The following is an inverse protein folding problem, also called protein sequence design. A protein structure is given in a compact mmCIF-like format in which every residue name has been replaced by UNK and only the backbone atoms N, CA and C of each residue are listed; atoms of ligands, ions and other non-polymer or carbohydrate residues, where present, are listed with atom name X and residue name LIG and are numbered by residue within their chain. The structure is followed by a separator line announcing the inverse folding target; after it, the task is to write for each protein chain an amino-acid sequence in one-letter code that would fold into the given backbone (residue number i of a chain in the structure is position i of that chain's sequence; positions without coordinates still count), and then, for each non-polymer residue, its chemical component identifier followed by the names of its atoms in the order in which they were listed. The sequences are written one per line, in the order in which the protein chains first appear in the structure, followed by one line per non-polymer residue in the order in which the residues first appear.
data_IF_506436418940
#
_entry.id   IF_506436418940
#
_cell.length_a   1.000
_cell.length_b   1.000
_cell.length_c   1.000
_cell.angle_alpha   90.00
_cell.angle_beta   90.00
_cell.angle_gamma   90.00
#
_symmetry.space_group_name_H-M   'P 1'
#
loop_
_entity.id
_entity.type
_entity.pdbx_description
1 polymer ?
#
# COMPACT_ATOMS: atom_id res chain seq x y z
N UNK A 1 -3.62 -24.02 14.08
CA UNK A 1 -2.55 -22.48 14.36
C UNK A 1 -1.21 -23.10 13.85
N UNK A 2 -0.57 -24.01 13.65
CA UNK A 2 0.79 -24.17 13.09
C UNK A 2 0.65 -23.77 11.68
N UNK A 3 0.27 -24.24 11.09
CA UNK A 3 -0.56 -23.92 9.41
C UNK A 3 -0.42 -22.41 9.21
N UNK A 4 -1.14 -21.94 10.03
CA UNK A 4 -1.48 -20.82 9.82
C UNK A 4 -0.61 -19.72 9.71
N UNK A 5 -0.21 -19.93 11.42
CA UNK A 5 1.66 -19.18 11.48
C UNK A 5 2.79 -19.18 10.84
N UNK A 6 2.44 -20.18 10.11
CA UNK A 6 3.62 -20.69 8.88
C UNK A 6 3.43 -19.38 7.27
N UNK A 7 1.93 -20.11 7.45
CA UNK A 7 1.80 -18.97 6.01
C UNK A 7 1.60 -17.34 6.42
N UNK A 8 1.52 -17.20 7.63
CA UNK A 8 2.11 -15.73 7.76
C UNK A 8 2.88 -15.41 7.75
N UNK A 9 4.31 -15.89 8.35
CA UNK A 9 5.57 -15.93 8.28
C UNK A 9 6.17 -16.11 7.04
N UNK A 10 5.91 -16.84 5.88
CA UNK A 10 6.10 -16.80 4.32
C UNK A 10 5.34 -15.48 3.92
N UNK A 11 4.27 -14.87 4.23
CA UNK A 11 3.38 -13.80 3.35
C UNK A 11 4.16 -12.35 4.23
N UNK A 12 4.98 -12.45 5.23
CA UNK A 12 5.89 -11.17 5.92
C UNK A 12 6.60 -11.72 5.43
N UNK A 13 7.76 -12.69 4.90
CA UNK A 13 8.94 -12.75 4.33
C UNK A 13 8.91 -12.03 2.75
N UNK A 14 8.12 -12.46 1.83
CA UNK A 14 7.82 -11.81 0.40
C UNK A 14 6.65 -10.35 0.80
N UNK A 15 6.16 -9.79 1.25
CA UNK A 15 6.29 -8.16 1.85
C UNK A 15 7.69 -7.67 1.77
N UNK A 16 8.96 -7.94 2.22
CA UNK A 16 10.01 -8.24 2.78
C UNK A 16 10.56 -7.72 1.65
N UNK A 17 11.05 -8.74 0.57
CA UNK A 17 11.18 -9.15 -0.53
C UNK A 17 11.20 -7.99 -1.46
N UNK A 18 9.37 -7.81 -1.25
CA UNK A 18 8.74 -6.73 -2.63
C UNK A 18 9.11 -5.40 -2.58
N UNK A 19 9.63 -5.21 -0.89
CA UNK A 19 10.15 -3.51 -0.53
C UNK A 19 11.67 -3.71 -1.04
N UNK A 20 11.96 -4.48 -0.66
CA UNK A 20 13.97 -4.60 -1.17
C UNK A 20 14.06 -4.18 -2.76
N UNK A 21 13.33 -5.27 -3.69
CA UNK A 21 13.65 -5.44 -4.91
C UNK A 21 12.50 -4.56 -5.64
N UNK A 22 11.85 -3.42 -5.41
CA UNK A 22 10.86 -2.28 -5.28
C UNK A 22 11.42 -1.43 -5.49
N UNK A 23 12.38 -1.05 -4.69
CA UNK A 23 13.79 0.15 -4.55
C UNK A 23 14.35 0.39 -5.84
N UNK A 24 15.00 -1.11 -6.08
CA UNK A 24 15.94 -1.02 -6.87
C UNK A 24 15.06 -0.84 -8.40
N UNK A 25 13.79 -1.17 -8.81
CA UNK A 25 13.23 -1.40 -9.75
C UNK A 25 12.83 -0.13 -10.13
N UNK A 26 12.44 0.75 -9.06
CA UNK A 26 11.54 1.94 -8.96
C UNK A 26 12.95 3.06 -9.12
N UNK A 27 14.37 2.72 -9.04
CA UNK A 27 15.43 3.76 -9.03
C UNK A 27 15.51 3.52 -11.06
N UNK A 28 15.31 2.98 -11.31
CA UNK A 28 15.33 2.48 -12.74
C UNK A 28 14.29 2.97 -13.77
N UNK A 29 12.86 2.55 -13.13
CA UNK A 29 11.29 3.02 -13.90
C UNK A 29 10.67 3.68 -13.23
N UNK A 30 9.89 4.32 -13.53
CA UNK A 30 9.08 4.88 -12.74
C UNK A 30 8.00 4.68 -11.81
N UNK A 31 7.45 5.07 -10.93
CA UNK A 31 6.43 4.36 -10.27
C UNK A 31 5.19 3.91 -10.45
N UNK A 32 5.16 4.56 -11.36
CA UNK A 32 3.43 4.24 -11.77
C UNK A 32 3.40 3.27 -12.89
N UNK A 33 4.43 3.36 -14.37
CA UNK A 33 4.69 2.29 -14.58
C UNK A 33 5.16 0.91 -13.91
N UNK A 34 5.43 0.75 -12.76
CA UNK A 34 6.35 -0.24 -12.58
C UNK A 34 4.96 -0.95 -11.70
N UNK A 35 3.99 -0.20 -11.26
CA UNK A 35 2.44 -0.45 -10.48
C UNK A 35 1.84 -0.70 -11.41
N UNK A 36 1.58 -0.58 -12.38
CA UNK A 36 1.00 -0.76 -13.63
C UNK A 36 1.13 -2.59 -14.28
N UNK A 37 2.12 -2.27 -14.66
CA UNK A 37 2.99 -3.61 -14.94
C UNK A 37 2.25 -4.75 -14.00
N UNK A 38 2.74 -4.75 -12.46
CA UNK A 38 2.81 -5.54 -11.20
C UNK A 38 0.82 -5.56 -11.28
N UNK A 39 -0.07 -4.75 -11.55
CA UNK A 39 -1.13 -5.17 -11.39
C UNK A 39 -1.66 -5.56 -12.50
N UNK A 40 -1.31 -5.61 -14.30
CA UNK A 40 -1.07 -6.46 -15.45
C UNK A 40 -0.74 -7.74 -15.21
N UNK A 41 0.03 -8.00 -14.78
CA UNK A 41 0.98 -9.87 -14.47
C UNK A 41 -0.40 -10.38 -13.47
N UNK A 42 -1.35 -9.40 -12.30
CA UNK A 42 -1.22 -9.68 -11.27
C UNK A 42 -2.72 -10.29 -12.13
N UNK A 43 -3.26 -9.62 -12.65
CA UNK A 43 -4.57 -9.72 -13.34
C UNK A 43 -4.59 -10.97 -14.27
N UNK A 44 -3.60 -11.06 -15.03
CA UNK A 44 -3.29 -12.21 -15.97
C UNK A 44 -2.93 -13.39 -15.43
N UNK A 45 -2.83 -13.52 -13.95
CA UNK A 45 -2.21 -14.83 -13.25
C UNK A 45 -3.52 -15.25 -12.30
N UNK A 46 -4.49 -14.00 -11.52
CA UNK A 46 -5.69 -14.18 -11.12
C UNK A 46 -6.91 -14.23 -12.22
N UNK A 47 -7.18 -13.92 -12.91
CA UNK A 47 -8.28 -14.00 -13.83
C UNK A 47 -8.46 -15.35 -13.84
N UNK A 48 -7.26 -16.06 -14.95
CA UNK A 48 -7.86 -17.47 -14.86
C UNK A 48 -7.78 -18.57 -13.88
N UNK A 49 -7.10 -18.05 -12.79
CA UNK A 49 -6.76 -18.93 -11.62
C UNK A 49 -8.28 -18.71 -10.72
N UNK A 50 -8.80 -18.03 -10.87
CA UNK A 50 -10.07 -17.81 -10.30
C UNK A 50 -11.65 -18.62 -11.76
N UNK A 51 -11.21 -18.43 -12.74
CA UNK A 51 -11.84 -19.52 -13.69
C UNK A 51 -11.56 -21.35 -13.16
N UNK A 52 -10.31 -21.17 -13.19
CA UNK A 52 -9.81 -22.74 -12.79
C UNK A 52 -10.05 -23.47 -11.42
N UNK A 53 -10.39 -22.65 -10.55
CA UNK A 53 -11.10 -22.94 -9.09
C UNK A 53 -12.29 -22.73 -8.92
N UNK A 54 -13.35 -22.56 -9.82
CA UNK A 54 -14.81 -21.79 -10.11
C UNK A 54 -14.89 -21.13 -8.76
N UNK A 55 -14.24 -19.86 -8.82
CA UNK A 55 -14.59 -18.85 -7.50
C UNK A 55 -14.49 -17.67 -8.69
N UNK A 56 -15.43 -17.80 -9.74
CA UNK A 56 -15.86 -16.85 -10.50
C UNK A 56 -16.51 -16.48 -10.39
N UNK A 57 -16.73 -15.31 -9.91
CA UNK A 57 -17.97 -14.17 -9.60
C UNK A 57 -18.75 -14.07 -10.67
N UNK A 58 -19.83 -14.41 -10.93
CA UNK A 58 -20.73 -13.84 -12.46
C UNK A 58 -21.31 -12.47 -12.21
N UNK A 59 -21.52 -12.06 -10.91
CA UNK A 59 -22.64 -10.71 -10.54
C UNK A 59 -21.57 -10.52 -9.51
N UNK A 60 -21.58 -9.09 -8.98
CA UNK A 60 -21.28 -8.50 -7.80
C UNK A 60 -22.57 -7.67 -7.77
N UNK A 61 -23.05 -7.60 -6.41
CA UNK A 61 -23.98 -6.58 -5.86
C UNK A 61 -23.62 -5.33 -5.85
N UNK A 62 -24.80 -4.05 -6.28
CA UNK A 62 -23.98 -2.85 -6.42
C UNK A 62 -22.84 -2.53 -4.62
N UNK A 63 -23.65 -2.80 -3.81
CA UNK A 63 -22.61 -2.41 -2.60
C UNK A 63 -21.47 -3.08 -2.59
N UNK A 64 -21.03 -4.11 -3.07
CA UNK A 64 -19.84 -5.01 -2.80
C UNK A 64 -18.88 -4.36 -3.91
N UNK A 65 -19.48 -3.63 -5.60
CA UNK A 65 -18.61 -3.03 -6.37
C UNK A 65 -18.08 -1.62 -5.67
N UNK A 66 -19.47 -1.08 -4.91
CA UNK A 66 -18.82 0.23 -4.02
C UNK A 66 -18.09 0.44 -3.39
N UNK A 67 -18.25 -0.58 -2.42
CA UNK A 67 -16.99 -1.08 -1.18
C UNK A 67 -15.84 -1.36 -1.77
N UNK A 68 -15.69 -2.25 -2.70
CA UNK A 68 -14.55 -2.69 -3.02
C UNK A 68 -13.98 -0.92 -4.59
N UNK A 69 -14.52 -0.46 -4.64
CA UNK A 69 -14.34 1.01 -5.54
C UNK A 69 -13.57 1.61 -4.66
N UNK A 70 -14.29 1.93 -3.50
CA UNK A 70 -13.93 2.79 -2.26
C UNK A 70 -12.18 2.36 -1.58
N UNK A 71 -12.70 0.74 -1.31
CA UNK A 71 -11.17 0.28 -0.98
C UNK A 71 -9.61 0.03 -1.59
N UNK A 72 -10.33 0.09 -2.94
CA UNK A 72 -8.85 0.51 -3.62
C UNK A 72 -8.48 1.89 -4.02
N UNK A 73 -9.68 3.09 -3.96
CA UNK A 73 -9.09 4.26 -4.00
C UNK A 73 -8.74 4.94 -2.68
N UNK A 74 -8.92 4.50 -1.33
CA UNK A 74 -8.56 4.67 -0.29
C UNK A 74 -6.95 3.72 0.06
N UNK A 75 -7.33 2.93 -0.26
CA UNK A 75 -6.46 1.82 0.07
C UNK A 75 -5.26 1.82 -0.74
N UNK A 76 -5.09 1.95 -1.94
CA UNK A 76 -3.67 1.78 -3.18
C UNK A 76 -3.97 3.33 -3.66
N UNK A 77 -4.84 3.45 -4.33
CA UNK A 77 -4.58 5.03 -5.13
C UNK A 77 -4.23 6.75 -3.87
N UNK A 78 -5.12 6.67 -3.24
CA UNK A 78 -4.80 7.39 -2.01
C UNK A 78 -3.91 7.45 -0.94
N UNK A 79 -3.58 6.31 -0.70
CA UNK A 79 -2.39 5.42 0.10
C UNK A 79 -1.24 5.79 -0.91
N UNK A 80 -0.51 5.50 -2.07
CA UNK A 80 0.33 5.45 -2.80
C UNK A 80 0.71 7.11 -2.85
N UNK A 81 -0.51 7.77 -3.16
CA UNK A 81 0.28 9.42 -3.19
C UNK A 81 0.41 10.11 -2.43
N UNK A 82 -0.83 9.99 -0.70
CA UNK A 82 0.13 10.61 0.38
C UNK A 82 1.16 10.17 0.84
N UNK A 83 1.65 8.88 0.86
CA UNK A 83 2.79 8.24 0.78
C UNK A 83 4.04 9.19 0.59
N UNK A 84 3.93 8.66 -1.04
CA UNK A 84 4.66 9.52 -1.76
C UNK A 84 5.04 10.66 -1.95
N UNK A 85 4.11 11.54 -1.10
CA UNK A 85 4.18 13.36 -0.94
C UNK A 85 4.83 13.33 0.33
N UNK A 86 4.21 12.30 0.82
CA UNK A 86 4.53 12.83 3.09
C UNK A 86 6.22 12.23 2.67
N UNK A 87 6.47 11.22 2.74
CA UNK A 87 7.96 10.89 2.75
C UNK A 87 8.86 11.83 2.13
N UNK A 88 8.50 12.54 1.29
CA UNK A 88 9.01 13.50 0.24
C UNK A 88 9.47 15.09 1.50
N UNK A 89 8.07 14.82 2.27
CA UNK A 89 8.64 16.18 2.86
C UNK A 89 8.50 16.23 4.47
N UNK A 90 8.71 14.66 4.83
CA UNK A 90 8.92 14.19 6.68
C UNK A 90 10.24 13.66 6.55
N UNK A 91 10.69 13.50 7.84
CA UNK A 91 11.85 12.41 7.88
C UNK A 91 11.61 10.78 8.42
N UNK A 92 11.90 10.17 7.69
CA UNK A 92 12.44 8.45 7.83
C UNK A 92 11.45 7.97 9.70
N UNK A 93 12.03 8.91 10.59
CA UNK A 93 11.79 8.87 11.93
C UNK A 93 10.96 9.32 12.40
N UNK A 94 9.81 10.43 12.00
CA UNK A 94 8.68 10.36 11.76
C UNK A 94 7.07 10.00 11.24
N UNK A 95 8.22 9.35 9.60
CA UNK A 95 6.89 8.89 9.45
C UNK A 95 6.92 7.67 9.56
N UNK A 96 7.74 6.57 10.10
CA UNK A 96 8.19 5.44 11.12
C UNK A 96 7.15 5.25 12.44
N UNK A 97 7.31 6.33 12.87
CA UNK A 97 6.30 6.41 13.85
C UNK A 97 4.62 6.64 13.62
N UNK A 98 5.04 7.80 12.81
CA UNK A 98 3.20 7.93 12.36
C UNK A 98 2.39 6.30 11.79
N UNK A 99 2.99 5.61 10.97
CA UNK A 99 2.91 4.54 10.30
C UNK A 99 2.24 3.81 11.43
N UNK A 100 3.31 3.85 12.81
CA UNK A 100 3.02 2.80 14.03
C UNK A 100 1.42 2.80 14.56
N UNK A 101 0.64 3.80 14.08
CA UNK A 101 -0.33 4.56 14.43
C UNK A 101 -1.90 3.86 13.95
N UNK A 102 -0.80 2.94 12.69
CA UNK A 102 -1.87 2.07 11.99
C UNK A 102 -2.67 1.35 12.49
N UNK A 103 -2.81 0.72 13.41
CA UNK A 103 -3.20 -0.49 14.09
C UNK A 103 -4.36 -0.10 15.29
N UNK A 104 -3.79 1.16 15.92
CA UNK A 104 -4.84 2.34 16.81
C UNK A 104 -6.10 2.77 15.53
N UNK A 105 -5.73 3.22 14.32
CA UNK A 105 -6.62 4.00 13.53
C UNK A 105 -7.49 2.75 12.96
N UNK A 106 -7.17 1.68 12.69
CA UNK A 106 -7.92 0.90 11.79
C UNK A 106 -8.80 0.22 13.43
N UNK A 107 -8.39 0.11 15.25
CA UNK A 107 -9.13 -0.28 16.06
C UNK A 107 -10.16 0.68 16.23
N UNK A 108 -10.10 2.33 16.16
CA UNK A 108 -11.15 3.26 16.30
C UNK A 108 -12.20 3.16 15.20
N UNK A 109 -11.57 3.52 13.71
CA UNK A 109 -12.85 3.39 12.46
C UNK A 109 -13.44 2.06 12.49
N UNK A 110 -12.61 0.69 12.81
CA UNK A 110 -13.54 -0.26 13.19
C UNK A 110 -15.00 -0.41 14.06
N UNK A 111 -14.88 0.35 15.11
CA UNK A 111 -15.16 0.87 16.12
C UNK A 111 -16.50 1.67 15.31
N UNK A 112 -15.96 3.15 14.71
CA UNK A 112 -17.08 3.71 14.07
C UNK A 112 -17.65 3.11 12.79
N UNK A 113 -17.36 2.13 12.19
CA UNK A 113 -17.71 2.25 10.69
C UNK A 113 -18.26 0.36 10.79
N UNK A 114 -18.06 -0.19 11.86
CA UNK A 114 -18.46 -2.03 11.34
C UNK A 114 -18.95 -1.62 12.85
N UNK A 115 -19.23 -0.85 14.07
CA UNK A 115 -20.24 -0.69 15.20
C UNK A 115 -19.54 -2.13 16.05
N UNK A 116 -18.44 -2.49 15.89
CA UNK A 116 -18.14 -3.51 16.56
C UNK A 116 -17.63 -3.14 18.27
N UNK A 117 -17.70 -4.15 19.02
CA UNK A 117 -17.42 -3.80 20.55
C UNK A 117 -15.61 -3.60 20.13
N UNK A 118 -15.30 -2.80 21.37
CA UNK A 118 -13.95 -2.35 21.31
C UNK A 118 -13.22 -3.22 22.19
N UNK A 119 -12.31 -4.65 21.94
CA UNK A 119 -11.40 -5.35 22.13
C UNK A 119 -10.59 -4.80 23.19
N UNK A 120 -10.33 -5.23 24.31
CA UNK A 120 -9.33 -5.11 25.44
C UNK A 120 -7.66 -4.56 24.43
N UNK A 121 -7.64 -5.53 23.62
CA UNK A 121 -6.15 -5.23 22.27
C UNK A 121 -6.56 -4.20 21.42
N UNK A 122 -7.69 -3.47 21.51
CA UNK A 122 -7.64 -1.59 20.64
C UNK A 122 -7.72 -1.21 21.62
N UNK A 123 -8.12 -1.48 22.33
CA UNK A 123 -7.59 -0.16 23.80
C UNK A 123 -5.99 0.25 23.92
N UNK A 124 -5.50 -1.17 23.85
CA UNK A 124 -3.74 -1.13 24.26
C UNK A 124 -3.37 -0.26 22.76
N UNK A 125 -3.52 -0.51 21.75
CA UNK A 125 -3.17 0.11 20.61
C UNK A 125 -3.22 1.30 20.51
N UNK A 126 -4.82 2.13 20.96
CA UNK A 126 -4.69 3.14 21.16
C UNK A 126 -3.74 3.49 21.94
N UNK A 127 -3.88 3.05 23.07
CA UNK A 127 -3.09 4.13 23.97
C UNK A 127 -1.40 3.57 23.51
N UNK A 128 -0.98 2.73 22.69
CA UNK A 128 0.38 3.23 22.23
C UNK A 128 0.70 4.06 21.00
N UNK A 129 -0.29 4.15 20.34
CA UNK A 129 -0.22 5.04 19.33
C UNK A 129 0.10 6.69 19.64
N UNK A 130 -1.12 7.18 21.19
CA UNK A 130 -0.94 7.83 21.60
C UNK A 130 0.47 8.49 21.93
N UNK A 131 1.18 7.37 23.11
CA UNK A 131 1.58 7.08 23.30
C UNK A 131 3.48 7.56 21.83
N UNK A 132 3.48 7.32 21.23
CA UNK A 132 3.90 7.11 20.37
C UNK A 132 3.95 8.33 19.32
N UNK A 133 2.70 9.00 19.58
CA UNK A 133 2.86 10.68 18.89
C UNK A 133 2.78 11.55 19.84
N UNK A 134 2.86 10.98 21.47
CA UNK A 134 3.33 12.04 22.48
C UNK A 134 5.08 11.98 22.42
N UNK A 135 5.62 10.95 22.17
CA UNK A 135 7.01 10.70 22.07
C UNK A 135 7.60 11.95 20.88
N UNK A 136 7.00 11.31 19.71
CA UNK A 136 7.44 12.53 18.43
C UNK A 136 7.81 14.11 18.92
N UNK A 137 6.14 14.41 19.58
CA UNK A 137 6.11 16.07 20.19
C UNK A 137 7.36 16.12 21.01
N UNK A 138 7.65 15.23 21.98
CA UNK A 138 8.61 15.75 22.89
C UNK A 138 10.55 14.93 22.30
N UNK A 139 10.61 14.13 21.96
CA UNK A 139 11.78 13.98 21.32
C UNK A 139 12.59 14.92 20.28
N UNK A 140 11.51 15.18 19.16
CA UNK A 140 12.32 16.49 18.74
C UNK A 140 12.99 17.74 19.36
N UNK A 141 14.48 17.28 19.24
CA UNK A 141 15.00 18.37 19.08
C UNK A 141 14.60 19.51 17.92
N UNK A 142 14.53 20.57 18.44
CA UNK A 142 14.57 21.99 17.81
C UNK A 142 14.74 22.28 16.75
N UNK A 143 14.60 21.49 15.94
CA UNK A 143 14.69 21.17 14.47
C UNK A 143 13.34 22.03 13.96
N UNK A 144 13.36 23.05 13.68
CA UNK A 144 12.25 24.22 13.25
C UNK A 144 11.43 23.73 12.39
N UNK A 145 9.83 23.18 12.91
CA UNK A 145 8.72 22.71 12.42
C UNK A 145 8.52 23.79 11.08
N UNK A 146 9.24 23.31 10.08
CA UNK A 146 8.68 23.67 8.54
C UNK A 146 7.22 23.49 8.41
N UNK A 147 6.58 24.32 7.82
CA UNK A 147 5.44 24.00 7.53
C UNK A 147 5.61 23.03 6.59
N UNK A 148 6.18 22.63 5.77
CA UNK A 148 6.85 21.70 5.07
C UNK A 148 6.62 20.58 5.44
N UNK A 149 7.16 20.64 6.53
CA UNK A 149 7.32 19.04 7.58
C UNK A 149 6.15 19.08 8.01
N UNK A 150 5.53 19.68 8.54
CA UNK A 150 4.22 19.46 8.99
C UNK A 150 3.04 18.86 8.38
N UNK A 151 3.56 19.54 7.06
CA UNK A 151 2.84 19.21 5.83
C UNK A 151 2.83 17.68 5.31
N UNK A 152 4.28 17.34 5.44
CA UNK A 152 4.22 16.17 5.15
C UNK A 152 4.11 14.92 6.40
N UNK A 153 4.16 15.31 7.44
CA UNK A 153 3.44 14.57 8.38
C UNK A 153 1.94 14.56 8.40
N UNK A 154 1.61 15.36 7.94
CA UNK A 154 -0.29 15.33 7.52
C UNK A 154 -0.90 14.80 6.31
N UNK A 155 0.10 14.39 5.48
CA UNK A 155 0.05 13.25 4.32
C UNK A 155 0.19 12.15 4.98
N UNK A 156 1.27 11.92 5.39
CA UNK A 156 1.89 10.48 6.15
C UNK A 156 0.40 10.09 6.83
N UNK A 157 0.06 10.52 7.69
CA UNK A 157 -1.24 10.48 8.72
C UNK A 157 -2.37 10.23 7.61
N UNK A 158 -2.50 11.03 6.96
CA UNK A 158 -3.82 10.14 6.17
C UNK A 158 -3.25 9.16 5.45
N UNK A 159 -2.54 8.68 5.11
CA UNK A 159 -2.32 7.54 4.08
C UNK A 159 -2.46 6.56 5.50
N UNK A 160 -2.53 6.41 6.74
CA UNK A 160 -2.46 5.68 7.56
C UNK A 160 -3.89 5.80 7.51
N UNK A 161 -4.52 6.77 7.66
CA UNK A 161 -6.38 6.54 7.59
C UNK A 161 -6.72 5.91 6.90
N UNK A 162 -5.95 5.98 5.39
CA UNK A 162 -6.79 5.21 4.23
C UNK A 162 -6.27 4.44 4.19
N UNK A 163 -5.05 3.48 4.65
CA UNK A 163 -4.49 2.02 4.81
C UNK A 163 -5.71 1.98 5.89
N UNK A 164 -5.95 2.27 7.04
CA UNK A 164 -6.83 1.55 8.08
C UNK A 164 -8.26 1.66 7.58
N UNK A 165 -9.08 2.35 6.35
CA UNK A 165 -10.14 2.09 5.87
C UNK A 165 -9.78 1.00 5.22
N UNK A 166 -8.85 1.12 4.40
CA UNK A 166 -8.58 -0.24 3.02
C UNK A 166 -8.95 -1.54 4.30
N UNK A 167 -8.28 -1.45 4.95
CA UNK A 167 -8.34 -2.74 5.76
C UNK A 167 -10.25 -3.16 6.66
N UNK A 168 -10.81 -2.19 6.87
CA UNK A 168 -11.45 -2.09 7.72
C UNK A 168 -12.67 -2.64 6.48
N UNK A 169 -12.97 -2.38 4.92
CA UNK A 169 -13.38 -2.07 3.88
C UNK A 169 -12.96 -4.34 3.22
N UNK A 170 -11.93 -4.27 3.92
CA UNK A 170 -11.53 -5.61 3.47
C UNK A 170 -12.30 -6.60 4.24
N UNK A 171 -12.14 -6.14 5.79
CA UNK A 171 -13.37 -6.80 6.70
C UNK A 171 -14.62 -7.28 6.61
N UNK A 172 -15.43 -5.80 5.43
CA UNK A 172 -16.63 -5.64 5.51
C UNK A 172 -17.02 -6.61 4.50
N UNK A 173 -16.15 -7.08 3.18
CA UNK A 173 -16.09 -7.95 2.34
C UNK A 173 -16.13 -9.12 2.54
N UNK A 174 -15.13 -9.10 4.00
CA UNK A 174 -14.51 -10.91 4.76
C UNK A 174 -15.85 -11.79 4.64
N UNK A 175 -15.77 -13.14 4.37
CA UNK A 175 -17.03 -13.49 4.52
C UNK A 175 -17.99 -13.38 3.41
N UNK A 176 -18.12 -12.78 2.66
CA UNK A 176 -19.09 -12.39 1.52
C UNK A 176 -18.91 -12.46 -0.24
N UNK A 177 -17.42 -12.28 -0.07
CA UNK A 177 -17.02 -12.91 -1.26
C UNK A 177 -15.05 -13.60 -0.44
N UNK A 178 -14.37 -14.32 -1.77
CA UNK A 178 -13.22 -15.29 -1.56
C UNK A 178 -11.87 -13.91 -1.51
N UNK A 179 -10.92 -14.25 -0.47
CA UNK A 179 -9.95 -13.40 -0.72
C UNK A 179 -9.65 -13.20 -2.27
N UNK A 180 -9.50 -14.34 -3.30
CA UNK A 180 -8.76 -14.10 -4.12
C UNK A 180 -9.58 -13.53 -5.40
N UNK A 181 -11.04 -13.20 -5.43
CA UNK A 181 -12.12 -12.41 -5.94
C UNK A 181 -11.84 -10.95 -5.24
N UNK A 182 -11.64 -10.60 -3.72
CA UNK A 182 -11.92 -9.34 -3.79
C UNK A 182 -10.02 -9.32 -3.95
N UNK A 183 -9.08 -9.57 -3.96
CA UNK A 183 -7.58 -9.17 -4.59
C UNK A 183 -7.86 -9.33 -5.97
N UNK A 184 -8.25 -10.04 -7.03
CA UNK A 184 -8.48 -9.46 -8.55
C UNK A 184 -9.63 -8.44 -8.82
N UNK A 185 -10.68 -8.25 -8.14
CA UNK A 185 -11.46 -6.95 -8.14
C UNK A 185 -10.39 -5.59 -7.83
N UNK A 186 -9.67 -5.49 -6.59
CA UNK A 186 -8.76 -4.13 -6.26
C UNK A 186 -7.69 -4.40 -7.37
N UNK A 187 -6.62 -4.96 -7.56
CA UNK A 187 -5.99 -5.03 -8.86
C UNK A 187 -6.35 -4.04 -10.20
N UNK A 188 -7.95 -4.95 -10.58
CA UNK A 188 -8.41 -4.03 -11.84
C UNK A 188 -9.17 -3.01 -11.42
N UNK A 189 -9.54 -2.91 -10.62
CA UNK A 189 -9.69 -1.34 -10.01
C UNK A 189 -8.33 -0.22 -10.18
N UNK A 190 -7.68 -0.98 -9.28
CA UNK A 190 -6.13 -0.14 -8.76
C UNK A 190 -5.74 0.10 -10.67
N UNK A 191 -5.50 -0.75 -11.39
CA UNK A 191 -4.78 -0.82 -12.70
C UNK A 191 -5.86 0.17 -13.03
N UNK A 192 -6.94 0.16 -13.73
CA UNK A 192 -7.69 1.41 -14.43
C UNK A 192 -7.26 3.13 -13.40
N UNK A 193 -7.59 3.04 -11.85
CA UNK A 193 -7.27 3.99 -11.80
C UNK A 193 -6.43 5.17 -11.57
N UNK A 194 -4.74 3.90 -12.21
CA UNK A 194 -3.70 4.23 -12.08
C UNK A 194 -3.21 4.55 -13.54
N UNK A 195 -3.72 3.84 -14.54
CA UNK A 195 -3.67 3.99 -15.67
C UNK A 195 -3.31 5.26 -16.42
N UNK A 196 -4.31 6.17 -15.97
CA UNK A 196 -3.75 7.55 -16.75
C UNK A 196 -2.54 8.49 -16.20
N UNK A 197 -1.85 7.99 -14.63
CA UNK A 197 -1.27 8.47 -14.04
C UNK A 197 0.45 8.23 -15.19
N UNK A 198 -0.22 6.78 -15.40
CA UNK A 198 0.72 6.22 -15.94
C UNK A 198 1.28 6.37 -17.37
N UNK A 199 0.22 6.58 -18.07
CA UNK A 199 -0.04 6.88 -19.61
C UNK A 199 0.84 8.37 -19.83
N UNK A 200 0.68 9.15 -18.82
CA UNK A 200 1.14 10.79 -18.52
C UNK A 200 2.69 10.48 -18.32
N UNK A 201 3.46 9.74 -17.54
CA UNK A 201 4.39 9.19 -16.97
C UNK A 201 4.95 8.40 -18.09
N UNK A 202 4.64 7.06 -18.85
CA UNK A 202 4.78 6.65 -19.83
C UNK A 202 5.30 8.03 -21.30
N UNK A 203 4.57 8.66 -21.59
CA UNK A 203 4.61 9.66 -22.65
C UNK A 203 5.87 10.85 -21.97
N UNK A 204 6.19 11.26 -21.02
CA UNK A 204 7.08 11.98 -20.59
C UNK A 204 8.50 11.35 -20.44
N UNK A 205 8.64 9.66 -20.24
CA UNK A 205 9.78 8.47 -20.34
C UNK A 205 10.32 7.84 -21.61
N UNK A 206 11.86 9.37 -21.38
CA UNK A 206 12.06 8.56 -22.84
C UNK A 206 12.96 7.11 -22.69
N UNK A 207 12.35 6.05 -23.25
CA UNK A 207 12.56 4.74 -23.20
C UNK A 207 13.98 4.21 -24.00
N UNK A 208 15.30 5.23 -23.77
CA UNK A 208 16.38 5.65 -24.55
C UNK A 208 17.70 5.58 -23.07
N UNK A 209 16.50 5.53 -22.23
CA UNK A 209 17.37 5.49 -20.44
C UNK A 209 17.66 4.08 -20.07
N UNK A 210 16.86 3.24 -20.36
CA UNK A 210 16.76 1.89 -19.99
C UNK A 210 17.96 0.86 -20.77
N UNK A 211 17.96 1.20 -22.04
CA UNK A 211 18.68 0.50 -22.94
C UNK A 211 20.36 0.72 -22.50
N UNK A 212 20.70 2.06 -21.95
CA UNK A 212 22.28 2.44 -21.87
C UNK A 212 22.72 1.64 -20.82
N UNK A 213 21.79 1.07 -19.45
CA UNK A 213 23.30 0.36 -18.21
C UNK A 213 23.20 -0.95 -18.47
N UNK A 214 22.93 -1.41 -19.40
CA UNK A 214 23.63 -3.14 -19.99
C UNK A 214 24.88 -2.81 -20.70
N UNK A 215 25.45 -1.73 -21.69
CA UNK A 215 26.18 -1.45 -21.88
C UNK A 215 27.72 -1.25 -21.02
N UNK A 216 27.42 -0.75 -19.66
CA UNK A 216 28.72 -0.24 -18.86
C UNK A 216 29.01 -1.66 -18.16
N UNK A 217 28.04 -2.65 -17.47
CA UNK A 217 28.88 -3.79 -17.41
C UNK A 217 29.48 -4.76 -17.91
N UNK A 218 29.52 -4.72 -19.08
CA UNK A 218 30.18 -5.92 -20.61
C UNK A 218 31.33 -5.10 -20.26
N UNK A 219 31.74 -4.13 -20.33
CA UNK A 219 32.83 -3.42 -20.54
C UNK A 219 33.85 -3.79 -19.57
N UNK A 220 33.58 -3.85 -18.46
CA UNK A 220 34.72 -4.08 -17.16
C UNK A 220 34.92 -5.43 -16.47
N UNK A 221 34.47 -6.19 -17.57
CA UNK A 221 34.92 -8.23 -17.10
C UNK A 221 35.73 -8.41 -18.25
N UNK A 222 35.95 -7.94 -19.34
CA UNK A 222 36.78 -7.97 -19.97
C UNK A 222 38.52 -6.96 -20.59
N UNK A 223 39.26 -6.46 -19.22
CA UNK A 223 39.64 -5.53 -19.02
C UNK A 223 40.50 -6.09 -18.01
N UNK A 224 40.32 -7.16 -17.25
CA UNK A 224 41.26 -7.49 -16.10
C UNK A 224 41.98 -9.19 -16.79
#
# INVERSE_FOLDING_TARGET
MLLAYFQLAISMAFVGINISIGKEIVSHIPVFLFSELRFLIALLILLPLLSMRGEWKSSWSKEEGVVLFWQSFFGVFLFSICMLYGVKWTTATSAGIITSTVPACIALLSFWILKEKLLRNSLWAIVLSVCGIGLITFSGESQALSRISMLGNLLVFLAVISEALFTIFAKRLSGKITPFQMTAAINGISFVLFLPFAIAEGMSFSWGSVMRSRVYLHRHEYER
#
